data_IF_515184630423
#
_entry.id   IF_515184630423
#
_cell.length_a   1.000
_cell.length_b   1.000
_cell.length_c   1.000
_cell.angle_alpha   90.00
_cell.angle_beta   90.00
_cell.angle_gamma   90.00
#
_symmetry.space_group_name_H-M   'P 1'
#
loop_
_entity.id
_entity.type
_entity.pdbx_description
1 polymer ?
#
# COMPACT_ATOMS: atom_id res chain seq x y z
N UNK A 1 13.06 -38.30 -58.70
CA UNK A 1 14.78 -37.99 -57.10
C UNK A 1 14.06 -37.04 -56.23
N UNK A 2 14.20 -37.45 -55.16
CA UNK A 2 13.56 -36.95 -53.84
C UNK A 2 14.69 -35.60 -53.40
N UNK A 3 14.14 -34.20 -53.25
CA UNK A 3 14.89 -33.27 -52.81
C UNK A 3 14.90 -33.32 -51.40
N UNK A 4 16.24 -32.78 -50.83
CA UNK A 4 16.73 -32.45 -49.47
C UNK A 4 16.32 -31.28 -48.62
N UNK A 5 15.74 -31.56 -47.91
CA UNK A 5 15.06 -30.73 -47.25
C UNK A 5 16.18 -30.09 -46.34
N UNK A 6 16.92 -29.03 -45.93
CA UNK A 6 17.68 -28.29 -45.16
C UNK A 6 17.09 -27.91 -43.76
N UNK A 7 17.71 -28.36 -42.74
CA UNK A 7 16.93 -28.24 -41.19
C UNK A 7 17.64 -26.65 -41.27
N UNK A 8 17.16 -25.60 -40.52
CA UNK A 8 17.61 -24.44 -40.18
C UNK A 8 17.82 -24.93 -38.54
N UNK A 9 19.10 -24.16 -38.14
CA UNK A 9 19.83 -24.36 -37.01
C UNK A 9 19.03 -23.55 -35.70
N UNK A 10 18.84 -24.48 -34.81
CA UNK A 10 17.99 -23.52 -33.42
C UNK A 10 18.81 -23.10 -33.35
N UNK A 11 18.56 -21.52 -32.64
CA UNK A 11 19.54 -20.78 -31.94
C UNK A 11 18.99 -20.67 -30.45
N UNK A 12 19.74 -21.84 -29.82
CA UNK A 12 19.63 -21.24 -28.19
C UNK A 12 20.38 -19.99 -27.68
N UNK A 13 19.49 -19.25 -27.33
CA UNK A 13 19.72 -18.25 -26.50
C UNK A 13 19.83 -18.31 -24.45
N UNK A 14 21.14 -18.27 -24.72
CA UNK A 14 21.27 -19.04 -23.13
C UNK A 14 21.98 -17.39 -22.68
N UNK A 15 20.54 -17.42 -21.64
CA UNK A 15 20.66 -15.81 -20.65
C UNK A 15 21.13 -16.24 -19.52
N UNK A 16 22.63 -15.26 -19.68
CA UNK A 16 23.56 -15.17 -17.99
C UNK A 16 22.90 -14.80 -17.34
N UNK A 17 22.66 -15.06 -16.41
CA UNK A 17 22.52 -14.65 -15.02
C UNK A 17 24.07 -14.51 -14.51
N UNK A 18 24.46 -12.88 -13.72
CA UNK A 18 24.93 -13.27 -12.38
C UNK A 18 25.51 -11.42 -12.31
N UNK A 19 25.87 -11.48 -11.10
CA UNK A 19 26.08 -10.00 -10.35
C UNK A 19 25.25 -8.77 -9.94
N UNK A 20 23.99 -9.17 -8.72
CA UNK A 20 23.76 -7.65 -8.85
C UNK A 20 23.60 -8.10 -7.42
N UNK A 21 23.67 -8.84 -6.72
CA UNK A 21 22.51 -9.34 -4.88
C UNK A 21 23.48 -8.83 -3.78
N UNK A 22 25.22 -8.35 -4.01
CA UNK A 22 26.00 -8.61 -2.63
C UNK A 22 26.48 -7.01 -2.42
N UNK A 23 25.81 -6.39 -2.33
CA UNK A 23 26.16 -4.76 -2.21
C UNK A 23 24.80 -4.17 -0.70
N UNK A 24 23.67 -4.86 -1.50
CA UNK A 24 22.79 -4.65 -0.13
C UNK A 24 22.32 -4.90 1.16
N UNK A 25 23.06 -5.85 1.31
CA UNK A 25 22.99 -6.28 2.83
C UNK A 25 23.98 -5.70 3.84
N UNK A 26 24.68 -4.65 3.55
CA UNK A 26 26.06 -4.41 4.40
C UNK A 26 25.15 -2.78 5.04
N UNK A 27 24.19 -2.07 4.26
CA UNK A 27 23.62 -0.56 5.22
C UNK A 27 22.25 -1.60 6.08
N UNK A 28 22.37 -2.42 5.91
CA UNK A 28 21.07 -2.48 7.17
C UNK A 28 21.84 -3.57 8.61
N UNK A 29 23.33 -3.61 8.72
CA UNK A 29 23.48 -3.96 9.66
C UNK A 29 23.97 -2.48 11.06
N UNK A 30 24.20 -1.78 10.40
CA UNK A 30 24.97 -0.68 11.06
C UNK A 30 23.43 0.26 11.77
N UNK A 31 22.26 0.31 10.93
CA UNK A 31 21.29 0.77 11.95
C UNK A 31 20.34 0.11 12.97
N UNK A 32 20.68 -1.47 12.98
CA UNK A 32 20.12 -2.11 13.85
C UNK A 32 20.87 -2.06 15.04
N UNK A 33 22.31 -2.31 15.10
CA UNK A 33 23.20 -2.01 15.90
C UNK A 33 22.61 -0.58 16.97
N UNK A 34 22.37 0.43 16.07
CA UNK A 34 22.24 2.11 16.83
C UNK A 34 21.09 1.78 17.50
N UNK A 35 20.11 1.02 17.39
CA UNK A 35 18.66 0.91 17.61
C UNK A 35 18.95 0.20 18.93
N UNK A 36 19.77 -1.22 19.21
CA UNK A 36 20.16 -1.69 20.33
C UNK A 36 20.58 -0.94 21.64
N UNK A 37 21.05 -0.38 21.59
CA UNK A 37 22.37 0.48 22.42
C UNK A 37 21.52 1.17 22.99
N UNK A 38 20.45 2.14 22.30
CA UNK A 38 19.55 3.70 22.57
C UNK A 38 18.17 2.60 23.85
N UNK A 39 17.68 1.84 23.49
CA UNK A 39 17.02 0.84 23.97
C UNK A 39 17.61 0.34 25.62
N UNK A 40 18.94 0.54 25.88
CA UNK A 40 19.73 -0.01 27.18
C UNK A 40 19.47 1.18 28.23
N UNK A 41 20.24 2.24 27.12
CA UNK A 41 20.23 3.40 28.21
C UNK A 41 19.32 3.82 29.05
N UNK A 42 17.94 3.69 28.51
CA UNK A 42 16.72 3.86 29.28
C UNK A 42 16.35 3.10 30.36
N UNK A 43 16.78 1.43 30.11
CA UNK A 43 16.57 0.89 31.14
C UNK A 43 16.82 1.45 32.66
N UNK A 44 18.32 1.45 32.61
CA UNK A 44 19.18 1.76 33.16
C UNK A 44 18.27 3.27 34.62
N UNK A 45 17.86 4.10 34.32
CA UNK A 45 17.34 5.35 34.73
C UNK A 45 16.47 4.64 35.46
N UNK A 46 15.44 4.03 35.46
CA UNK A 46 14.34 3.32 36.41
C UNK A 46 14.86 2.65 38.07
N UNK A 47 15.72 2.05 38.27
CA UNK A 47 16.22 1.51 39.18
C UNK A 47 16.80 1.81 40.08
N UNK A 48 17.17 2.88 40.41
CA UNK A 48 18.25 3.96 41.32
C UNK A 48 17.31 5.11 42.12
N UNK A 49 15.60 4.38 42.14
CA UNK A 49 14.82 5.75 43.09
C UNK A 49 14.43 4.67 44.21
N UNK A 50 14.69 4.01 44.78
CA UNK A 50 14.20 3.09 46.00
C UNK A 50 15.50 2.56 46.94
N UNK A 51 15.61 3.56 47.55
CA UNK A 51 16.39 3.78 48.78
C UNK A 51 15.97 4.45 50.13
N UNK A 52 14.84 3.95 51.07
CA UNK A 52 14.45 4.47 52.07
C UNK A 52 15.03 4.48 53.08
N UNK A 53 16.38 5.51 53.25
CA UNK A 53 16.84 5.91 54.51
C UNK A 53 16.48 6.75 55.18
N UNK A 54 16.05 5.81 56.29
CA UNK A 54 15.32 5.84 57.65
C UNK A 54 14.73 7.74 58.13
N UNK A 55 13.22 7.93 57.99
CA UNK A 55 13.02 8.64 58.20
C UNK A 55 12.78 8.31 60.28
N UNK A 56 13.26 9.63 60.63
CA UNK A 56 12.84 9.92 62.35
C UNK A 56 11.26 9.67 62.46
N UNK A 57 10.60 9.39 63.36
CA UNK A 57 9.40 9.53 63.97
C UNK A 57 9.53 10.60 64.98
N UNK A 58 9.29 11.86 64.64
CA UNK A 58 8.50 13.35 65.08
C UNK A 58 7.24 12.93 65.15
N UNK A 59 7.02 12.91 66.37
CA UNK A 59 5.33 12.64 66.59
C UNK A 59 4.97 14.38 66.72
N UNK A 60 3.96 14.90 65.67
CA UNK A 60 3.61 16.05 65.98
C UNK A 60 1.63 15.98 65.73
N UNK A 61 1.11 15.22 66.93
CA UNK A 61 -0.05 15.85 66.94
C UNK A 61 -0.38 17.55 67.34
N UNK A 62 -1.21 17.56 65.93
CA UNK A 62 -2.25 18.62 65.84
C UNK A 62 -3.36 18.58 64.64
N UNK A 63 -4.58 18.62 65.04
CA UNK A 63 -5.97 18.93 64.58
C UNK A 63 -5.53 18.68 62.43
N UNK A 64 -6.28 17.69 62.83
CA UNK A 64 -6.61 17.18 61.07
C UNK A 64 -8.06 17.73 60.91
N UNK A 65 -7.80 18.46 59.52
CA UNK A 65 -9.39 19.25 59.38
C UNK A 65 -10.04 18.48 58.88
N UNK A 66 -10.96 18.08 59.60
CA UNK A 66 -12.32 16.74 58.97
C UNK A 66 -12.89 17.48 57.61
N UNK A 67 -12.01 17.38 56.14
CA UNK A 67 -12.43 17.74 55.54
C UNK A 67 -13.59 16.75 55.05
N UNK A 68 -14.54 17.17 54.52
CA UNK A 68 -15.58 16.41 54.28
C UNK A 68 -15.26 14.91 53.24
N UNK A 69 -15.49 14.04 53.19
CA UNK A 69 -15.16 12.62 52.66
C UNK A 69 -15.47 12.70 51.42
N UNK A 70 -17.19 13.38 51.05
CA UNK A 70 -17.77 13.23 49.99
C UNK A 70 -17.38 14.33 49.08
N UNK A 71 -16.58 15.59 49.50
CA UNK A 71 -16.14 15.87 48.44
C UNK A 71 -14.81 15.87 48.06
N UNK A 72 -13.93 15.12 48.60
CA UNK A 72 -12.93 14.60 48.02
C UNK A 72 -13.59 13.36 46.53
N UNK A 73 -14.48 12.66 47.20
CA UNK A 73 -15.10 11.75 45.89
C UNK A 73 -15.23 11.91 44.75
N UNK A 74 -15.97 13.61 45.11
CA UNK A 74 -16.09 13.98 44.15
C UNK A 74 -15.12 14.91 42.91
N UNK A 75 -14.15 14.99 43.74
CA UNK A 75 -12.79 15.77 42.74
C UNK A 75 -12.09 14.95 42.52
N UNK A 76 -11.89 13.47 43.16
CA UNK A 76 -11.33 12.36 42.17
C UNK A 76 -12.26 11.58 40.86
N UNK A 77 -13.38 11.82 41.26
CA UNK A 77 -14.27 11.50 40.11
C UNK A 77 -13.73 13.08 38.59
N UNK A 78 -14.14 14.00 39.36
CA UNK A 78 -13.42 15.38 38.06
C UNK A 78 -12.51 14.75 37.30
N UNK A 79 -11.49 14.86 38.56
CA UNK A 79 -10.08 14.43 37.97
C UNK A 79 -9.72 13.37 37.05
N UNK A 80 -10.22 12.24 37.18
CA UNK A 80 -10.51 10.61 36.11
C UNK A 80 -11.18 11.43 34.95
N UNK A 81 -12.60 12.15 34.85
CA UNK A 81 -12.53 12.60 33.83
C UNK A 81 -11.66 13.59 33.09
N UNK A 82 -11.34 14.41 33.42
CA UNK A 82 -10.06 15.33 32.69
C UNK A 82 -9.15 14.39 32.19
N UNK A 83 -8.70 13.60 32.92
CA UNK A 83 -7.19 12.58 32.43
C UNK A 83 -7.76 11.71 30.90
N UNK A 84 -9.24 11.34 31.29
CA UNK A 84 -9.80 10.89 30.42
C UNK A 84 -9.91 11.52 29.01
N UNK A 85 -10.09 12.52 29.11
CA UNK A 85 -10.46 13.43 27.86
C UNK A 85 -9.47 14.16 27.52
N UNK A 86 -8.28 14.57 28.52
CA UNK A 86 -6.96 14.40 27.38
C UNK A 86 -5.89 13.32 27.30
N UNK A 87 -6.23 12.50 27.89
CA UNK A 87 -5.87 11.34 27.13
C UNK A 87 -6.40 11.08 25.13
N UNK A 88 -7.78 11.54 25.63
CA UNK A 88 -8.25 10.95 24.06
C UNK A 88 -8.17 11.90 23.09
N UNK A 89 -7.59 13.51 23.58
CA UNK A 89 -7.42 14.62 22.56
C UNK A 89 -5.44 14.71 22.49
N UNK A 90 -4.92 13.76 23.23
CA UNK A 90 -3.60 13.22 22.87
C UNK A 90 -3.67 12.11 21.85
N UNK A 91 -4.75 11.24 22.00
CA UNK A 91 -4.44 10.16 20.78
C UNK A 91 -4.91 10.79 19.98
N UNK A 92 -6.20 11.88 19.37
CA UNK A 92 -6.05 12.66 18.22
C UNK A 92 -4.97 13.44 17.72
N UNK A 93 -4.26 13.53 18.39
CA UNK A 93 -2.73 14.84 17.85
C UNK A 93 -1.93 13.96 17.67
N UNK A 94 -1.76 13.11 18.33
CA UNK A 94 -0.40 11.95 17.73
C UNK A 94 -0.72 11.12 16.20
N UNK A 95 -1.94 11.06 15.74
CA UNK A 95 -2.28 10.51 14.53
C UNK A 95 -1.67 11.56 13.17
N UNK A 96 -1.80 12.95 13.18
CA UNK A 96 -0.91 13.75 12.70
C UNK A 96 0.16 14.17 12.30
N UNK A 97 1.57 13.56 13.51
CA UNK A 97 2.33 13.43 13.15
C UNK A 97 3.06 12.30 12.66
N UNK A 98 2.46 11.39 12.44
CA UNK A 98 2.98 9.83 11.83
C UNK A 98 3.88 10.38 10.30
N UNK A 99 5.20 9.90 10.57
CA UNK A 99 6.04 10.19 9.63
C UNK A 99 5.67 10.22 7.98
N UNK A 100 5.18 10.68 7.52
CA UNK A 100 4.15 11.10 6.29
C UNK A 100 5.61 10.62 4.84
N UNK A 101 4.81 9.43 4.06
CA UNK A 101 5.88 8.82 3.05
C UNK A 101 5.38 9.93 1.55
N UNK A 102 6.70 10.23 1.27
CA UNK A 102 7.34 11.20 -0.11
C UNK A 102 6.44 9.92 -1.15
N UNK A 103 6.33 10.53 -2.18
CA UNK A 103 5.55 9.86 -3.42
C UNK A 103 7.01 9.49 -4.05
N UNK A 104 7.30 8.30 -4.79
CA UNK A 104 8.49 8.12 -5.41
C UNK A 104 8.78 8.55 -6.34
N UNK A 105 9.84 8.88 -7.15
CA UNK A 105 9.81 9.61 -8.44
C UNK A 105 9.47 8.39 -9.52
N UNK A 106 9.26 9.02 -10.43
CA UNK A 106 8.34 8.01 -11.63
C UNK A 106 6.68 8.14 -11.33
N UNK A 107 6.01 6.80 -12.34
CA UNK A 107 4.69 6.44 -12.66
C UNK A 107 4.67 5.03 -12.10
N UNK A 108 3.85 4.93 -11.33
CA UNK A 108 3.33 3.63 -10.46
C UNK A 108 2.99 1.99 -11.88
N UNK A 109 4.13 0.87 -11.31
CA UNK A 109 4.00 -0.19 -12.21
C UNK A 109 5.08 0.50 -13.87
N UNK A 110 6.00 1.25 -14.30
CA UNK A 110 6.39 1.43 -15.21
C UNK A 110 8.00 1.79 -14.15
N UNK A 111 8.16 2.49 -13.20
CA UNK A 111 9.67 2.93 -12.98
C UNK A 111 9.61 2.89 -11.38
N UNK A 112 8.62 2.25 -10.36
CA UNK A 112 8.47 1.54 -9.51
C UNK A 112 7.22 0.90 -9.40
N UNK A 113 7.46 -0.36 -8.27
CA UNK A 113 6.45 -1.15 -8.25
C UNK A 113 6.11 -0.69 -6.48
N UNK A 114 4.63 -0.74 -6.80
CA UNK A 114 3.57 0.45 -5.98
C UNK A 114 3.50 -0.34 -4.40
N UNK A 115 3.12 -1.53 -4.95
CA UNK A 115 3.09 -2.37 -3.39
C UNK A 115 4.86 -2.40 -2.37
N UNK A 116 5.57 -2.34 -3.30
CA UNK A 116 7.33 -2.23 -2.52
C UNK A 116 7.29 -0.95 -1.82
N UNK A 117 6.92 0.18 -2.44
CA UNK A 117 6.94 1.41 -2.08
C UNK A 117 6.05 1.95 -1.13
N UNK A 118 4.80 1.28 -1.17
CA UNK A 118 3.66 1.44 0.00
C UNK A 118 4.36 0.41 1.44
N UNK A 119 5.70 -0.26 1.50
CA UNK A 119 6.15 -1.01 2.48
C UNK A 119 5.02 -2.29 2.59
N UNK A 120 4.65 -2.82 1.47
CA UNK A 120 4.16 -3.65 1.99
C UNK A 120 4.46 -4.75 1.14
N UNK A 121 5.56 -5.01 0.78
CA UNK A 121 6.31 -6.17 -0.02
C UNK A 121 5.62 -7.75 0.16
N UNK A 122 5.66 -8.48 1.20
CA UNK A 122 5.33 -9.62 1.73
C UNK A 122 3.52 -9.80 2.15
N UNK A 123 3.23 -8.66 2.32
CA UNK A 123 1.92 -8.54 2.96
C UNK A 123 0.77 -8.32 2.03
N UNK A 124 0.91 -9.66 1.28
CA UNK A 124 -0.08 -9.71 0.07
C UNK A 124 -2.16 -9.99 0.46
N UNK A 125 -2.18 -10.58 1.78
CA UNK A 125 -3.47 -9.98 2.38
C UNK A 125 -3.81 -8.48 2.35
N UNK A 126 -2.85 -7.61 3.29
CA UNK A 126 -2.98 -6.27 3.16
C UNK A 126 -3.33 -5.80 2.06
N UNK A 127 -2.37 -6.05 1.24
CA UNK A 127 -2.49 -5.37 -0.08
C UNK A 127 -3.74 -5.56 -0.71
N UNK A 128 -4.24 -6.87 -1.00
CA UNK A 128 -5.43 -7.29 -1.65
C UNK A 128 -6.62 -6.69 -0.81
N UNK A 129 -6.98 -6.28 0.45
CA UNK A 129 -7.97 -6.13 1.13
C UNK A 129 -7.94 -4.34 1.00
N UNK A 130 -6.51 -3.93 0.53
CA UNK A 130 -6.68 -1.99 0.53
C UNK A 130 -7.44 -1.73 -0.79
N UNK A 131 -6.40 -2.53 -2.24
CA UNK A 131 -7.38 -2.93 -3.13
C UNK A 131 -8.36 -3.33 -3.51
N UNK A 132 -9.30 -4.08 -3.15
CA UNK A 132 -10.56 -4.39 -3.10
C UNK A 132 -11.55 -3.42 -2.39
N UNK A 133 -11.25 -2.76 -1.08
CA UNK A 133 -11.80 -1.66 -0.48
C UNK A 133 -11.61 -0.26 -1.60
N UNK A 134 -10.33 -0.21 -1.82
CA UNK A 134 -10.74 1.13 -3.38
C UNK A 134 -11.59 0.96 -4.15
N UNK A 135 -11.64 -0.18 -5.13
CA UNK A 135 -12.57 -0.99 -6.06
C UNK A 135 -13.69 -0.37 -5.75
N UNK A 136 -14.15 -0.85 -4.39
CA UNK A 136 -15.41 -0.92 -4.23
C UNK A 136 -16.19 0.36 -3.87
N UNK A 137 -15.47 1.48 -3.71
CA UNK A 137 -15.18 2.38 -3.44
C UNK A 137 -15.80 3.24 -4.80
N UNK A 138 -14.15 3.19 -5.90
CA UNK A 138 -14.72 3.23 -7.10
C UNK A 138 -16.40 3.17 -7.63
N UNK A 139 -16.73 1.61 -7.78
CA UNK A 139 -18.04 1.21 -7.79
C UNK A 139 -19.09 2.02 -7.29
N UNK A 140 -19.02 1.94 -5.82
CA UNK A 140 -19.76 2.75 -5.73
C UNK A 140 -20.64 4.35 -5.49
N UNK A 141 -19.20 4.72 -5.75
CA UNK A 141 -19.35 6.09 -6.24
C UNK A 141 -19.95 6.44 -7.96
N UNK A 142 -19.98 5.27 -7.90
CA UNK A 142 -20.52 5.43 -10.01
C UNK A 142 -19.33 5.77 -10.54
N UNK A 143 -18.14 5.94 -10.87
CA UNK A 143 -17.03 6.05 -11.46
C UNK A 143 -17.43 5.86 -12.52
N UNK A 144 -17.03 6.41 -13.84
CA UNK A 144 -17.17 5.62 -15.13
C UNK A 144 -16.26 4.77 -15.47
N UNK A 145 -16.47 3.47 -15.65
CA UNK A 145 -15.77 2.87 -16.76
C UNK A 145 -15.05 3.16 -17.81
N UNK A 146 -13.58 2.96 -18.34
CA UNK A 146 -13.15 3.51 -19.64
C UNK A 146 -12.95 5.29 -19.51
N UNK A 147 -13.36 5.67 -19.10
CA UNK A 147 -12.61 6.99 -18.64
C UNK A 147 -11.22 7.21 -18.06
N UNK A 148 -10.24 7.89 -18.41
CA UNK A 148 -8.60 8.22 -17.82
C UNK A 148 -9.43 9.06 -16.18
N UNK A 149 -8.70 8.58 -15.42
CA UNK A 149 -8.61 9.21 -14.07
C UNK A 149 -8.48 11.08 -14.17
N UNK A 150 -7.40 11.41 -14.93
CA UNK A 150 -7.72 13.01 -15.27
C UNK A 150 -9.00 13.28 -16.05
N UNK A 151 -9.91 12.46 -16.50
CA UNK A 151 -11.16 13.29 -17.20
C UNK A 151 -12.53 12.81 -15.71
N UNK A 152 -11.98 11.92 -14.95
CA UNK A 152 -13.59 11.13 -14.22
C UNK A 152 -13.83 13.13 -13.41
N UNK A 153 -15.08 12.96 -12.68
CA UNK A 153 -15.61 13.89 -12.40
C UNK A 153 -14.77 14.06 -10.50
N UNK A 154 -14.08 15.52 -10.40
CA UNK A 154 -13.19 16.01 -9.24
C UNK A 154 -14.02 15.67 -7.73
N UNK A 155 -15.34 16.01 -7.74
CA UNK A 155 -16.06 15.49 -6.56
C UNK A 155 -16.28 14.37 -6.20
N UNK A 156 -16.07 13.12 -7.08
CA UNK A 156 -16.69 11.76 -6.90
C UNK A 156 -14.91 11.23 -6.39
N UNK A 157 -13.98 11.75 -6.99
CA UNK A 157 -12.44 11.56 -6.60
C UNK A 157 -12.25 12.09 -5.26
N UNK A 158 -12.50 12.82 -4.88
CA UNK A 158 -12.67 13.83 -3.43
C UNK A 158 -13.04 12.60 -2.80
N UNK A 159 -14.35 12.56 -2.72
CA UNK A 159 -15.29 11.48 -2.03
C UNK A 159 -14.73 10.23 -1.47
N UNK A 160 -13.94 9.72 -2.79
CA UNK A 160 -13.32 8.34 -2.43
C UNK A 160 -12.10 8.24 -1.79
N UNK A 161 -11.43 9.30 -2.11
CA UNK A 161 -9.96 9.69 -1.12
C UNK A 161 -10.76 10.07 0.25
N UNK A 162 -12.10 10.69 0.96
CA UNK A 162 -12.38 10.77 2.21
C UNK A 162 -12.65 9.20 2.81
N UNK A 163 -13.32 8.72 1.82
CA UNK A 163 -14.22 7.42 2.07
C UNK A 163 -12.99 6.68 2.46
N UNK A 164 -11.97 6.49 1.78
CA UNK A 164 -11.16 5.24 1.28
C UNK A 164 -9.61 5.60 2.99
N UNK A 165 -9.54 6.90 3.43
CA UNK A 165 -9.10 7.22 4.42
C UNK A 165 -9.97 6.78 6.08
N UNK A 166 -11.17 6.69 5.80
CA UNK A 166 -12.07 6.28 6.90
C UNK A 166 -12.41 4.55 6.99
N UNK A 167 -11.91 4.50 5.87
CA UNK A 167 -12.04 2.56 5.54
C UNK A 167 -10.69 1.79 5.46
N UNK A 168 -9.43 2.40 5.31
CA UNK A 168 -8.01 1.85 5.34
C UNK A 168 -7.20 2.89 6.16
N UNK A 169 -7.43 3.08 7.21
CA UNK A 169 -6.25 4.49 7.72
C UNK A 169 -4.91 4.11 7.80
N UNK A 170 -4.25 3.16 7.00
CA UNK A 170 -3.00 3.02 6.28
C UNK A 170 -2.72 3.99 5.69
N UNK A 171 -3.69 4.21 4.64
CA UNK A 171 -3.45 4.83 3.66
C UNK A 171 -3.15 6.88 3.91
N UNK A 172 -3.51 7.22 5.19
CA UNK A 172 -3.71 8.45 5.76
C UNK A 172 -1.80 8.91 5.39
N UNK A 173 -1.28 7.84 5.53
CA UNK A 173 0.47 7.86 6.16
C UNK A 173 1.45 8.80 3.98
N UNK A 174 0.63 8.76 3.80
CA UNK A 174 1.10 8.93 2.37
C UNK A 174 0.88 10.20 1.93
N UNK A 175 1.95 10.90 1.70
CA UNK A 175 1.58 12.70 1.04
C UNK A 175 1.03 12.65 -0.64
N UNK A 176 -0.03 13.62 -0.23
CA UNK A 176 -0.87 14.11 -0.95
C UNK A 176 -2.00 12.76 -1.65
N UNK A 177 -1.95 11.51 -0.86
CA UNK A 177 -3.04 10.53 -1.45
C UNK A 177 -2.46 9.63 -2.54
N UNK A 178 -1.45 9.71 -3.12
CA UNK A 178 -0.17 9.60 -4.02
C UNK A 178 -0.92 7.70 -4.39
N UNK A 179 -0.43 7.36 -3.11
CA UNK A 179 -0.76 5.45 -3.53
C UNK A 179 -2.66 5.12 -3.67
N UNK A 180 -3.26 5.65 -2.98
CA UNK A 180 -4.90 5.43 -3.13
C UNK A 180 -4.71 6.23 -4.73
N UNK A 181 -4.61 7.17 -5.38
CA UNK A 181 -4.31 7.69 -6.68
C UNK A 181 -3.85 6.69 -7.37
N UNK A 182 -2.54 6.49 -7.25
CA UNK A 182 -2.39 5.25 -7.66
C UNK A 182 -3.34 3.47 -8.40
N UNK A 183 -3.51 3.55 -7.00
CA UNK A 183 -4.43 2.05 -6.84
C UNK A 183 -5.72 2.50 -7.59
N UNK A 184 -5.94 3.43 -7.87
CA UNK A 184 -7.68 4.11 -8.61
C UNK A 184 -7.01 4.35 -9.94
N UNK A 185 -6.17 4.30 -10.55
CA UNK A 185 -5.37 4.13 -11.53
C UNK A 185 -5.41 3.32 -12.81
N UNK A 186 -4.69 2.31 -11.47
CA UNK A 186 -4.67 0.70 -12.26
C UNK A 186 -6.41 0.02 -12.00
N UNK A 187 -6.78 0.75 -11.29
CA UNK A 187 -8.65 0.22 -11.01
C UNK A 187 -9.05 0.32 -12.59
N UNK A 188 -9.22 1.47 -12.64
CA UNK A 188 -10.12 2.03 -13.89
C UNK A 188 -9.37 1.81 -15.25
N UNK A 189 -8.12 1.60 -15.07
CA UNK A 189 -7.21 1.47 -16.16
C UNK A 189 -7.69 -0.64 -16.37
N UNK A 190 -7.91 -1.29 -15.61
CA UNK A 190 -8.20 -2.57 -15.60
C UNK A 190 -9.64 -2.48 -16.34
N UNK A 191 -10.52 -1.77 -15.41
CA UNK A 191 -12.71 -1.72 -15.79
C UNK A 191 -12.15 -1.64 -17.45
N UNK A 192 -11.51 -0.76 -18.06
CA UNK A 192 -11.22 -0.47 -19.31
C UNK A 192 -11.14 -1.89 -20.57
N UNK A 193 -9.87 -2.66 -20.10
CA UNK A 193 -10.22 -3.92 -20.80
C UNK A 193 -10.89 -5.11 -20.23
N UNK A 194 -11.43 -5.28 -18.88
CA UNK A 194 -12.43 -6.47 -19.05
C UNK A 194 -13.84 -6.00 -19.55
N UNK A 195 -14.08 -4.75 -19.66
CA UNK A 195 -15.61 -4.41 -20.39
C UNK A 195 -16.04 -4.90 -21.58
N UNK A 196 -14.45 -5.37 -22.48
CA UNK A 196 -14.73 -5.75 -23.92
C UNK A 196 -14.58 -7.32 -23.84
N UNK A 197 -13.89 -8.20 -22.72
CA UNK A 197 -14.01 -9.23 -22.97
C UNK A 197 -15.42 -9.59 -22.46
N UNK A 198 -15.98 -8.56 -21.69
CA UNK A 198 -17.75 -9.90 -21.54
C UNK A 198 -18.49 -9.85 -22.33
N UNK A 199 -18.27 -8.74 -23.33
CA UNK A 199 -18.96 -9.06 -24.65
C UNK A 199 -18.63 -10.01 -25.51
N UNK A 200 -17.77 -10.51 -25.71
CA UNK A 200 -17.01 -11.38 -26.53
C UNK A 200 -17.55 -13.10 -26.54
N UNK A 201 -17.76 -12.70 -25.16
CA UNK A 201 -18.17 -13.65 -24.52
C UNK A 201 -19.88 -14.37 -25.00
N UNK A 202 -20.42 -13.56 -24.91
CA UNK A 202 -22.04 -13.88 -25.33
C UNK A 202 -22.67 -14.23 -26.53
N UNK A 203 -21.52 -13.88 -27.65
CA UNK A 203 -21.94 -13.95 -29.27
C UNK A 203 -21.39 -15.83 -29.53
N UNK A 204 -20.51 -16.36 -29.18
CA UNK A 204 -20.02 -17.36 -29.28
C UNK A 204 -20.95 -18.65 -29.06
N UNK A 205 -22.04 -18.90 -28.01
CA UNK A 205 -22.58 -19.50 -27.76
C UNK A 205 -24.14 -20.14 -28.26
N UNK A 206 -24.40 -19.70 -29.39
CA UNK A 206 -25.06 -19.43 -30.16
C UNK A 206 -25.26 -19.51 -31.84
N UNK A 207 -24.20 -20.25 -31.91
CA UNK A 207 -23.96 -21.11 -33.42
C UNK A 207 -24.09 -22.41 -33.26
N UNK A 208 -25.54 -22.86 -32.94
CA UNK A 208 -26.25 -24.36 -33.02
C UNK A 208 -25.92 -24.47 -34.81
N UNK A 209 -26.16 -25.34 -35.36
CA UNK A 209 -26.30 -26.10 -36.91
C UNK A 209 -25.06 -25.19 -37.74
N UNK A 210 -24.10 -25.98 -38.45
CA UNK A 210 -23.98 -26.17 -39.40
C UNK A 210 -23.22 -27.05 -39.80
N UNK A 211 -23.32 -28.08 -40.57
CA UNK A 211 -21.96 -29.17 -40.90
C UNK A 211 -21.66 -28.49 -42.59
N UNK A 212 -20.32 -27.77 -42.13
CA UNK A 212 -19.87 -27.76 -43.43
C UNK A 212 -18.09 -27.89 -43.74
N UNK A 213 -17.68 -28.96 -44.47
CA UNK A 213 -16.12 -29.23 -45.03
C UNK A 213 -15.81 -27.89 -45.36
N UNK A 214 -14.81 -27.32 -45.25
CA UNK A 214 -13.96 -26.22 -45.56
C UNK A 214 -12.66 -26.64 -45.74
N UNK A 215 -12.18 -26.70 -47.20
CA UNK A 215 -10.98 -26.96 -47.40
C UNK A 215 -9.50 -26.15 -46.98
N UNK A 216 -8.47 -27.11 -47.18
CA UNK A 216 -6.88 -26.90 -46.38
C UNK A 216 -6.63 -25.43 -47.59
N UNK A 217 -6.78 -24.12 -47.33
CA UNK A 217 -6.38 -23.17 -47.81
C UNK A 217 -5.01 -22.72 -46.89
N UNK A 218 -3.99 -23.26 -48.43
CA UNK A 218 -2.71 -22.95 -48.32
C UNK A 218 -1.83 -21.41 -47.30
N UNK A 219 -0.90 -21.80 -46.77
CA UNK A 219 -0.26 -19.83 -46.45
C UNK A 219 0.34 -19.68 -47.15
N UNK A 220 -0.38 -18.17 -47.91
CA UNK A 220 0.66 -17.54 -48.71
C UNK A 220 2.07 -16.65 -47.70
N UNK A 221 2.99 -17.57 -48.42
CA UNK A 221 3.99 -16.59 -48.01
C UNK A 221 4.40 -15.15 -48.87
N UNK A 222 3.77 -14.44 -47.47
CA UNK A 222 4.27 -12.80 -48.61
C UNK A 222 5.56 -12.59 -47.75
N UNK A 223 7.09 -13.45 -48.80
CA UNK A 223 8.23 -12.25 -48.70
C UNK A 223 8.04 -10.52 -49.23
N UNK A 224 9.02 -9.95 -47.87
CA UNK A 224 9.84 -9.46 -48.77
C UNK A 224 9.77 -7.81 -49.21
N UNK A 225 11.15 -6.97 -48.74
CA UNK A 225 10.93 -5.54 -48.84
C UNK A 225 10.72 -4.68 -48.02
N UNK A 226 11.93 -4.47 -46.99
CA UNK A 226 13.09 -3.47 -47.15
C UNK A 226 12.65 -1.99 -47.29
N UNK A 227 13.08 -1.10 -46.29
CA UNK A 227 13.73 -0.14 -46.44
C UNK A 227 14.01 0.74 -44.97
N UNK A 228 15.66 0.64 -44.83
CA UNK A 228 16.41 1.61 -44.17
C UNK A 228 15.80 2.93 -44.00
N UNK A 229 16.17 3.77 -42.88
CA UNK A 229 16.96 4.75 -42.72
C UNK A 229 16.72 5.39 -41.50
N UNK A 230 18.50 5.26 -40.92
CA UNK A 230 18.95 6.37 -39.65
C UNK A 230 19.28 7.59 -39.99
N UNK A 231 18.19 8.40 -39.30
CA UNK A 231 18.97 9.85 -39.54
C UNK A 231 19.70 10.22 -38.08
N UNK A 232 20.66 10.84 -37.95
CA UNK A 232 22.05 11.17 -36.93
C UNK A 232 20.96 11.76 -35.54
#
# INVERSE_FOLDING_TARGET
MPAAAKAKPVCLRVATATKGAARAASKNMKEAAYKANKLQVLRDHNNNAMTPQGRKMLGHSSSSPSINLSERDNEIEALKAEIACLKAQKAKKTMDNEPKVPKPPGEAGREFNLKEEMLLGNKNVQWNTIKATVCDLIHKAGMRQGITYRNQPKEKVAGILVATHKAQPYLKQFIDDWATIAIMKQALHNFKHNSLRSHQVNTSNNSDDEDGAREEEEPLDEEDSDAEEPTA
#
